data_IF_856411417996
#
_entry.id   IF_856411417996
#
_cell.length_a   1.000
_cell.length_b   1.000
_cell.length_c   1.000
_cell.angle_alpha   90.00
_cell.angle_beta   90.00
_cell.angle_gamma   90.00
#
_symmetry.space_group_name_H-M   'P 1'
#
loop_
_entity.id
_entity.type
_entity.pdbx_description
1 polymer ?
#
# COMPACT_ATOMS: atom_id res chain seq x y z
N UNK A 1 4.37 13.82 8.35
CA UNK A 1 4.95 12.41 8.22
C UNK A 1 6.27 12.64 8.85
N UNK A 2 6.89 12.73 7.34
CA UNK A 2 8.42 12.66 7.57
C UNK A 2 8.90 13.98 8.68
N UNK A 3 8.99 14.95 8.63
CA UNK A 3 9.40 15.80 9.35
C UNK A 3 8.86 15.17 11.43
N UNK A 4 7.61 14.76 11.58
CA UNK A 4 6.78 14.58 12.73
C UNK A 4 8.03 13.15 13.11
N UNK A 5 8.51 12.47 12.56
CA UNK A 5 9.65 11.61 12.69
C UNK A 5 11.13 11.77 12.16
N UNK A 6 11.34 13.06 12.14
CA UNK A 6 12.76 13.17 12.17
C UNK A 6 13.93 13.12 13.38
N UNK A 7 13.56 12.78 14.18
CA UNK A 7 14.70 11.83 15.62
C UNK A 7 14.36 10.69 15.20
N UNK A 8 14.03 9.99 14.41
CA UNK A 8 14.01 8.33 14.09
C UNK A 8 14.82 8.54 12.53
N UNK A 9 14.23 9.53 11.62
CA UNK A 9 14.80 9.49 10.10
C UNK A 9 15.98 10.63 9.96
N UNK A 10 16.32 11.06 11.38
CA UNK A 10 17.08 12.14 11.03
C UNK A 10 16.78 13.53 10.34
N UNK A 11 17.66 13.99 10.36
CA UNK A 11 17.55 15.65 9.09
C UNK A 11 18.38 15.60 8.07
N UNK A 12 17.98 16.36 6.55
CA UNK A 12 18.90 16.52 5.78
C UNK A 12 19.29 17.63 5.84
N UNK A 13 20.00 18.19 4.80
CA UNK A 13 20.70 18.99 4.45
C UNK A 13 20.08 20.79 4.64
N UNK A 14 18.59 20.45 4.53
CA UNK A 14 17.95 21.88 4.10
C UNK A 14 16.96 21.77 5.72
N UNK A 15 17.21 20.84 6.56
CA UNK A 15 17.14 21.39 8.02
C UNK A 15 15.57 20.04 8.22
N UNK A 16 15.30 19.76 6.94
CA UNK A 16 13.64 18.38 7.34
C UNK A 16 14.11 17.48 7.56
N UNK A 17 12.74 16.77 8.11
CA UNK A 17 13.05 15.27 8.05
C UNK A 17 13.28 14.73 6.93
N UNK A 18 14.23 13.25 6.97
CA UNK A 18 14.56 12.54 5.53
C UNK A 18 13.27 11.70 5.13
N UNK A 19 13.60 11.68 3.68
CA UNK A 19 11.92 11.37 3.14
C UNK A 19 12.93 9.87 2.67
N UNK A 20 11.51 8.45 3.51
CA UNK A 20 11.57 7.36 2.83
C UNK A 20 10.68 6.85 1.29
N UNK A 21 10.49 8.14 1.10
CA UNK A 21 9.48 8.16 -0.44
C UNK A 21 10.78 8.18 -1.71
N UNK A 22 10.37 7.01 -2.23
CA UNK A 22 11.00 6.78 -3.93
C UNK A 22 10.02 6.03 -4.47
N UNK A 23 10.17 6.85 -6.04
CA UNK A 23 9.32 6.34 -7.27
C UNK A 23 10.11 6.16 -7.96
N UNK A 24 11.38 6.39 -8.12
CA UNK A 24 12.37 5.92 -9.47
C UNK A 24 11.99 4.37 -9.45
N UNK A 25 11.85 4.51 -11.15
CA UNK A 25 11.75 3.10 -11.77
C UNK A 25 10.18 2.44 -11.61
N UNK A 26 9.14 3.56 -10.79
CA UNK A 26 7.91 3.16 -10.50
C UNK A 26 7.33 3.21 -12.33
N UNK A 27 6.26 2.29 -12.34
CA UNK A 27 5.41 2.44 -13.82
C UNK A 27 3.70 2.45 -13.29
N UNK A 28 3.52 3.98 -13.15
CA UNK A 28 2.00 3.95 -12.61
C UNK A 28 1.25 3.21 -14.10
N UNK A 29 0.03 2.36 -13.66
CA UNK A 29 -0.84 2.20 -15.09
C UNK A 29 -0.30 0.83 -15.05
N UNK A 30 0.89 0.51 -14.89
CA UNK A 30 1.39 -0.72 -15.68
C UNK A 30 0.09 -1.86 -15.54
N UNK A 31 0.05 -1.75 -14.33
CA UNK A 31 -1.45 -3.43 -14.85
C UNK A 31 -2.94 -3.09 -15.34
N UNK A 32 -2.67 -1.54 -15.97
CA UNK A 32 -3.92 -1.03 -16.65
C UNK A 32 -3.66 -1.44 -17.72
N UNK A 33 -2.06 -1.08 -18.09
CA UNK A 33 -1.54 -1.50 -19.44
C UNK A 33 -1.52 -2.47 -20.54
N UNK A 34 -1.62 -3.88 -19.73
CA UNK A 34 -1.48 -5.06 -19.45
C UNK A 34 -2.56 -5.49 -19.47
N UNK A 35 -3.44 -5.44 -18.90
CA UNK A 35 -5.10 -5.48 -19.39
C UNK A 35 -6.30 -4.91 -20.36
N UNK A 36 -5.11 -3.91 -21.12
CA UNK A 36 -5.49 -3.49 -22.18
C UNK A 36 -6.48 -2.31 -22.09
N UNK A 37 -6.66 -1.77 -20.75
CA UNK A 37 -7.78 -0.44 -20.28
C UNK A 37 -6.95 0.80 -20.15
N UNK A 38 -5.69 0.83 -20.91
CA UNK A 38 -5.20 2.16 -21.37
C UNK A 38 -4.11 1.91 -22.48
N UNK A 39 -3.98 2.59 -23.45
CA UNK A 39 -3.48 2.51 -24.80
C UNK A 39 -1.86 2.61 -23.90
N UNK A 40 -0.43 1.67 -24.89
CA UNK A 40 0.76 1.88 -24.93
C UNK A 40 1.10 3.76 -24.69
N UNK A 41 -0.07 4.74 -25.63
CA UNK A 41 0.50 5.93 -26.08
C UNK A 41 -0.17 6.71 -24.28
N UNK A 42 -1.03 6.44 -23.56
CA UNK A 42 -1.07 7.20 -22.13
C UNK A 42 -0.60 6.53 -21.58
N UNK A 43 0.03 5.24 -21.42
CA UNK A 43 0.63 4.75 -20.19
C UNK A 43 2.41 5.61 -20.31
N UNK A 44 2.48 5.70 -21.42
CA UNK A 44 3.78 6.46 -21.63
C UNK A 44 3.44 7.81 -21.23
N UNK A 45 2.53 8.61 -22.11
CA UNK A 45 2.01 10.36 -21.36
C UNK A 45 1.83 10.65 -19.70
N UNK A 46 1.34 9.10 -18.97
CA UNK A 46 1.41 9.27 -17.86
C UNK A 46 2.19 9.33 -16.65
N UNK A 47 3.18 8.19 -17.46
CA UNK A 47 4.55 8.51 -16.61
C UNK A 47 5.07 9.45 -17.12
N UNK A 48 5.45 9.99 -18.05
CA UNK A 48 5.92 11.54 -18.33
C UNK A 48 5.62 12.76 -17.94
N UNK A 49 4.14 12.26 -17.98
CA UNK A 49 3.25 13.73 -16.45
C UNK A 49 3.83 13.82 -15.32
N UNK A 50 3.49 12.81 -15.11
CA UNK A 50 3.32 13.03 -13.09
C UNK A 50 5.09 12.15 -12.83
N UNK A 51 5.29 13.20 -12.28
CA UNK A 51 6.77 12.79 -11.41
C UNK A 51 6.67 12.36 -10.07
N UNK A 52 6.95 13.35 -8.71
CA UNK A 52 6.89 12.83 -7.71
C UNK A 52 6.28 13.79 -6.86
N UNK A 53 6.19 14.11 -5.60
CA UNK A 53 6.02 15.14 -4.75
C UNK A 53 7.70 16.19 -4.84
N UNK A 54 7.42 17.25 -4.84
CA UNK A 54 8.23 18.20 -3.78
C UNK A 54 9.10 17.39 -3.18
N UNK A 55 9.94 18.19 -2.86
CA UNK A 55 10.86 17.96 -1.51
C UNK A 55 10.54 18.87 -1.02
N UNK A 56 10.65 18.59 0.36
CA UNK A 56 9.80 19.17 2.13
C UNK A 56 10.13 20.73 2.07
N UNK A 57 11.41 21.15 1.54
CA UNK A 57 11.64 22.70 1.33
C UNK A 57 10.44 23.30 0.29
N UNK A 58 10.36 22.90 -1.16
CA UNK A 58 9.72 23.30 -1.95
C UNK A 58 8.73 23.27 -1.74
N UNK A 59 7.86 22.14 -0.82
CA UNK A 59 6.29 22.14 -0.75
C UNK A 59 5.61 23.56 -0.37
N UNK A 60 4.18 24.13 -0.37
CA UNK A 60 3.63 25.01 0.18
C UNK A 60 2.41 24.31 0.61
N UNK A 61 2.03 25.16 1.50
CA UNK A 61 0.45 25.02 2.11
C UNK A 61 -0.63 24.11 1.25
N UNK A 62 -1.18 23.52 1.75
CA UNK A 62 -2.58 22.96 1.25
C UNK A 62 -3.59 24.06 1.10
N UNK A 63 -4.51 23.51 0.14
CA UNK A 63 -5.41 24.82 -0.61
C UNK A 63 -6.79 24.15 -0.04
N UNK A 64 -8.13 24.94 -0.81
CA UNK A 64 -9.19 24.38 -0.53
C UNK A 64 -8.89 22.92 -1.47
N UNK A 65 -10.21 21.77 -1.03
CA UNK A 65 -10.70 22.03 -0.19
C UNK A 65 -10.07 21.42 1.55
N UNK A 66 -9.01 20.89 2.07
CA UNK A 66 -8.07 20.36 2.88
C UNK A 66 -8.36 21.75 4.08
N UNK A 67 -8.11 22.75 3.32
CA UNK A 67 -8.25 24.05 4.20
C UNK A 67 -9.26 24.98 3.78
N UNK A 68 -10.48 24.22 4.67
CA UNK A 68 -12.14 25.09 4.58
C UNK A 68 -11.81 26.90 4.51
N UNK A 69 -11.12 27.24 5.59
CA UNK A 69 -10.70 28.68 5.19
C UNK A 69 -10.41 29.49 4.08
N UNK A 70 -10.01 28.95 3.47
CA UNK A 70 -9.31 29.07 1.94
C UNK A 70 -10.16 29.19 1.00
N UNK A 71 -11.31 28.29 1.14
CA UNK A 71 -12.01 27.86 0.01
C UNK A 71 -12.91 29.11 -0.65
N UNK A 72 -12.57 30.12 0.07
CA UNK A 72 -14.04 31.51 -0.35
C UNK A 72 -13.01 31.85 -1.83
N UNK A 73 -11.32 31.76 -2.08
CA UNK A 73 -10.73 32.07 -2.26
C UNK A 73 -10.36 30.97 -4.09
N UNK A 74 -10.98 30.78 -5.01
CA UNK A 74 -10.73 30.26 -6.08
C UNK A 74 -9.53 29.89 -6.46
N UNK A 75 -8.61 30.44 -6.30
CA UNK A 75 -7.18 30.99 -6.74
C UNK A 75 -6.65 29.56 -5.65
N UNK A 76 -7.55 29.53 -4.62
CA UNK A 76 -6.73 28.23 -3.70
C UNK A 76 -7.67 26.82 -4.00
N UNK A 77 -8.27 26.89 -4.92
CA UNK A 77 -8.78 25.74 -4.87
C UNK A 77 -7.80 24.53 -5.66
N UNK A 78 -7.25 23.52 -5.08
CA UNK A 78 -6.76 22.70 -5.30
C UNK A 78 -6.55 21.29 -4.73
N UNK A 79 -7.71 20.37 -4.91
CA UNK A 79 -8.37 19.41 -4.27
C UNK A 79 -7.64 18.01 -4.66
N UNK A 80 -6.44 18.22 -5.91
CA UNK A 80 -5.62 17.18 -6.15
C UNK A 80 -3.78 17.41 -5.40
N UNK A 81 -3.74 18.48 -4.50
CA UNK A 81 -2.29 18.91 -4.04
C UNK A 81 -1.75 19.23 -5.10
N UNK A 82 -2.05 19.52 -6.29
CA UNK A 82 -1.24 19.72 -7.42
C UNK A 82 0.00 20.88 -7.29
N UNK A 83 -0.37 21.70 -6.21
CA UNK A 83 0.93 22.58 -6.15
C UNK A 83 1.98 22.29 -5.69
N UNK A 84 1.77 20.94 -5.05
CA UNK A 84 2.94 19.94 -4.17
C UNK A 84 3.49 19.09 -5.11
N UNK A 85 2.98 18.66 -6.24
CA UNK A 85 3.84 17.73 -7.85
C UNK A 85 4.40 18.54 -8.48
N UNK A 86 5.40 17.16 -8.43
CA UNK A 86 6.81 17.52 -9.43
C UNK A 86 6.17 17.00 -10.73
N UNK A 87 4.90 18.00 -11.63
CA UNK A 87 4.36 17.50 -13.13
C UNK A 87 5.55 17.94 -14.09
N UNK A 88 5.53 17.22 -15.21
CA UNK A 88 6.11 17.64 -16.76
C UNK A 88 5.50 19.48 -17.13
N UNK A 89 6.69 20.10 -17.11
CA UNK A 89 6.10 21.49 -17.68
C UNK A 89 5.61 21.51 -18.90
N UNK A 90 5.79 20.66 -19.85
CA UNK A 90 5.16 20.64 -21.18
C UNK A 90 4.14 19.84 -21.22
N UNK A 91 3.66 19.33 -20.44
CA UNK A 91 2.31 18.47 -20.54
C UNK A 91 2.72 16.89 -20.63
N UNK A 92 4.30 16.82 -20.98
CA UNK A 92 4.71 15.38 -21.07
C UNK A 92 6.14 15.20 -21.42
N UNK A 93 5.92 15.80 -22.25
CA UNK A 93 7.05 16.26 -23.37
C UNK A 93 8.57 16.28 -22.89
N UNK A 94 8.38 16.61 -21.98
CA UNK A 94 9.94 16.67 -20.81
C UNK A 94 9.68 15.88 -19.30
N UNK A 95 9.96 14.63 -19.19
CA UNK A 95 9.25 13.56 -18.88
C UNK A 95 9.78 14.55 -17.15
N UNK A 96 8.57 14.40 -16.43
CA UNK A 96 8.61 15.28 -14.68
C UNK A 96 9.40 14.38 -13.97
N UNK A 97 10.19 15.00 -13.06
CA UNK A 97 11.10 14.62 -12.53
C UNK A 97 10.95 13.16 -11.10
N UNK A 98 11.29 12.56 -11.16
CA UNK A 98 10.76 11.48 -9.85
C UNK A 98 11.92 11.89 -8.65
N UNK A 99 11.25 11.29 -7.43
CA UNK A 99 11.94 11.32 -6.16
C UNK A 99 12.96 10.07 -6.21
N UNK A 100 13.89 10.20 -5.64
CA UNK A 100 15.16 9.17 -5.10
C UNK A 100 14.71 9.02 -3.10
N UNK A 101 14.22 7.93 -2.44
CA UNK A 101 14.41 8.23 -1.16
C UNK A 101 15.40 7.89 -0.39
N UNK A 102 15.54 8.42 0.70
CA UNK A 102 16.94 8.70 1.63
C UNK A 102 17.08 7.17 2.21
N UNK A 103 18.33 6.28 1.79
CA UNK A 103 18.41 5.30 2.52
C UNK A 103 18.73 5.41 3.92
N UNK A 104 19.28 6.02 4.23
CA UNK A 104 19.50 6.62 5.70
C UNK A 104 17.89 6.42 6.92
N UNK A 105 17.20 6.77 6.35
CA UNK A 105 15.31 6.94 6.55
C UNK A 105 15.19 5.75 6.44
N UNK A 106 14.80 4.93 5.44
CA UNK A 106 14.50 3.76 4.99
C UNK A 106 14.96 2.57 6.10
N UNK A 107 16.30 2.45 6.49
CA UNK A 107 16.90 1.76 7.28
C UNK A 107 16.24 2.14 8.51
N UNK A 108 16.71 3.69 9.06
CA UNK A 108 15.99 3.74 10.39
C UNK A 108 14.32 3.69 10.41
N UNK A 109 13.62 3.43 9.33
CA UNK A 109 12.33 3.26 9.55
C UNK A 109 12.51 1.17 9.89
N UNK A 110 12.86 0.73 9.46
CA UNK A 110 13.35 -0.93 9.73
C UNK A 110 13.80 -1.13 11.02
N UNK A 111 14.97 -0.37 11.37
CA UNK A 111 16.05 -0.57 12.84
C UNK A 111 14.61 -0.57 13.84
N UNK A 112 14.43 0.64 13.56
CA UNK A 112 13.43 1.65 14.76
C UNK A 112 12.22 0.78 15.05
N UNK A 113 11.92 -0.40 14.32
CA UNK A 113 10.62 -0.99 14.62
C UNK A 113 9.08 -0.08 13.50
N UNK A 114 9.23 1.15 13.07
CA UNK A 114 8.20 1.59 12.60
C UNK A 114 7.43 0.68 11.61
N UNK A 115 8.13 0.28 11.08
CA UNK A 115 7.52 -1.27 10.01
C UNK A 115 7.37 -2.77 10.76
N UNK A 116 6.46 -2.72 11.08
CA UNK A 116 5.50 -4.05 11.48
C UNK A 116 5.94 -5.19 10.23
N UNK A 117 7.38 -6.01 10.12
CA UNK A 117 7.82 -7.17 9.71
C UNK A 117 6.99 -8.69 9.22
N UNK A 118 6.06 -8.55 10.24
CA UNK A 118 5.33 -9.87 10.35
C UNK A 118 5.94 -10.97 11.68
N UNK A 119 6.69 -10.74 12.48
CA UNK A 119 7.24 -11.02 13.52
C UNK A 119 6.33 -10.67 15.05
N UNK A 120 5.40 -11.78 15.05
CA UNK A 120 4.57 -11.40 15.99
C UNK A 120 3.93 -12.32 16.43
N UNK A 121 3.92 -13.26 17.91
CA UNK A 121 3.53 -14.49 18.04
C UNK A 121 2.59 -14.02 19.17
N UNK A 122 1.69 -13.17 19.56
CA UNK A 122 0.39 -13.16 20.17
C UNK A 122 -0.66 -13.27 19.66
N UNK A 123 -1.93 -13.26 19.95
CA UNK A 123 -3.51 -13.29 19.37
C UNK A 123 -3.55 -11.94 18.71
N UNK A 124 -4.47 -11.94 17.66
CA UNK A 124 -4.42 -11.05 17.11
C UNK A 124 -6.04 -10.87 16.16
N UNK A 125 -6.84 -10.06 16.93
CA UNK A 125 -7.80 -9.50 16.01
C UNK A 125 -7.92 -8.62 15.27
N UNK A 126 -7.50 -8.51 13.74
CA UNK A 126 -7.78 -7.10 13.01
C UNK A 126 -9.24 -6.66 12.44
N UNK A 127 -9.99 -5.44 12.99
CA UNK A 127 -11.12 -5.81 13.40
C UNK A 127 -11.07 -4.12 12.16
N UNK A 128 -11.97 -3.93 11.96
CA UNK A 128 -12.76 -2.49 11.08
C UNK A 128 -13.52 -2.68 9.93
N UNK A 129 -14.32 -0.74 10.12
CA UNK A 129 -15.10 -0.67 9.33
C UNK A 129 -14.46 -1.07 7.40
N UNK A 130 -15.93 -1.32 6.97
CA UNK A 130 -14.88 -1.39 5.42
C UNK A 130 -15.56 0.23 4.90
N UNK A 131 -15.05 0.77 4.56
CA UNK A 131 -14.71 2.55 4.35
C UNK A 131 -14.99 3.02 2.34
N UNK A 132 -13.74 2.01 1.63
CA UNK A 132 -13.89 2.09 0.46
C UNK A 132 -14.83 3.17 -0.36
N UNK A 133 -16.28 3.31 0.09
CA UNK A 133 -17.60 3.98 -0.19
C UNK A 133 -17.22 5.31 -0.21
N UNK A 134 -16.25 5.90 0.95
CA UNK A 134 -16.24 7.07 1.46
C UNK A 134 -14.49 7.44 1.42
N UNK A 135 -14.41 8.82 1.15
CA UNK A 135 -13.12 9.44 0.49
C UNK A 135 -12.41 9.25 2.44
N UNK A 136 -11.89 8.39 2.45
CA UNK A 136 -11.25 8.12 3.74
C UNK A 136 -9.94 7.38 3.62
N UNK A 137 -8.61 7.52 4.72
CA UNK A 137 -7.25 7.25 4.30
C UNK A 137 -7.05 6.24 4.69
N UNK A 138 -8.50 5.20 5.38
CA UNK A 138 -8.41 3.66 6.10
C UNK A 138 -8.79 2.80 4.78
N UNK A 139 -7.72 2.73 3.78
CA UNK A 139 -8.12 1.43 3.22
C UNK A 139 -7.71 0.16 3.58
N UNK A 140 -9.38 -0.68 3.33
CA UNK A 140 -9.03 -2.12 3.39
C UNK A 140 -7.99 -2.89 3.46
N UNK A 141 -7.07 -2.90 2.49
CA UNK A 141 -6.38 -3.98 1.71
C UNK A 141 -5.01 -3.75 2.81
N UNK A 142 -4.95 -2.88 3.51
CA UNK A 142 -4.17 -2.95 4.93
C UNK A 142 -4.46 -4.43 5.78
N UNK A 143 -5.53 -4.64 6.03
CA UNK A 143 -5.28 -6.37 7.18
C UNK A 143 -4.74 -7.13 6.00
N UNK A 144 -4.95 -7.09 4.81
CA UNK A 144 -3.95 -8.28 4.19
C UNK A 144 -2.56 -8.03 3.86
N UNK A 145 -2.51 -6.77 3.70
CA UNK A 145 -1.02 -6.17 3.76
C UNK A 145 0.05 -7.12 4.96
N UNK A 146 -0.21 -6.68 6.09
CA UNK A 146 -0.16 -7.32 7.57
C UNK A 146 -0.36 -8.37 7.79
N UNK A 147 -1.28 -9.52 7.36
CA UNK A 147 -1.10 -10.78 7.16
C UNK A 147 -0.11 -11.50 6.00
N UNK A 148 -0.12 -10.74 5.19
CA UNK A 148 1.01 -11.05 3.63
C UNK A 148 2.64 -10.59 4.47
N UNK A 149 2.35 -9.65 5.61
CA UNK A 149 3.80 -9.63 5.96
C UNK A 149 4.10 -11.12 7.20
N UNK A 150 3.45 -11.20 8.02
CA UNK A 150 3.32 -12.18 8.56
C UNK A 150 3.63 -13.52 8.15
N UNK A 151 3.04 -13.79 6.85
CA UNK A 151 3.09 -15.21 5.82
C UNK A 151 4.45 -14.74 5.08
N UNK A 152 5.38 -14.16 5.23
CA UNK A 152 6.40 -13.59 4.47
C UNK A 152 7.64 -13.95 5.13
N UNK A 153 7.08 -13.36 6.99
CA UNK A 153 8.51 -13.72 7.82
C UNK A 153 8.54 -15.37 8.44
N UNK A 154 7.55 -16.18 8.86
CA UNK A 154 7.43 -17.62 8.85
C UNK A 154 6.99 -18.45 7.98
N UNK A 155 5.42 -18.05 7.44
CA UNK A 155 4.62 -18.86 6.66
C UNK A 155 3.47 -19.09 7.14
N UNK A 156 3.57 -18.18 8.62
CA UNK A 156 2.11 -18.93 9.18
C UNK A 156 1.67 -17.58 9.77
N UNK A 157 -0.04 -17.04 9.25
CA UNK A 157 -0.42 -16.00 9.84
C UNK A 157 -2.06 -16.67 11.28
N UNK A 158 -1.97 -17.99 11.58
CA UNK A 158 -2.38 -18.48 12.03
C UNK A 158 -3.09 -17.84 13.53
N UNK A 159 -2.08 -16.91 14.25
CA UNK A 159 -2.50 -16.23 15.32
C UNK A 159 -3.17 -15.33 14.72
N UNK A 160 -3.61 -14.67 13.83
CA UNK A 160 -4.96 -13.64 13.76
C UNK A 160 -5.69 -13.77 12.93
N UNK A 161 -7.16 -12.82 12.90
CA UNK A 161 -7.84 -13.01 12.45
C UNK A 161 -8.57 -11.71 11.82
N UNK A 162 -9.01 -11.61 10.83
CA UNK A 162 -9.34 -10.21 9.76
C UNK A 162 -11.16 -9.94 10.06
N UNK A 163 -11.68 -8.96 10.72
CA UNK A 163 -12.79 -8.89 10.85
C UNK A 163 -13.49 -7.75 9.94
N UNK A 164 -14.14 -7.52 9.35
CA UNK A 164 -14.91 -6.42 8.42
C UNK A 164 -16.46 -5.72 8.72
N UNK A 165 -16.47 -4.90 9.26
CA UNK A 165 -18.85 -4.67 9.74
C UNK A 165 -18.49 -3.46 8.55
N UNK A 166 -19.47 -3.81 7.70
CA UNK A 166 -20.16 -2.93 6.57
C UNK A 166 -20.07 -1.44 7.36
N UNK A 167 -19.77 -0.43 6.70
CA UNK A 167 -20.20 1.27 6.99
C UNK A 167 -19.97 2.23 6.02
N UNK A 168 -20.76 3.55 6.00
CA UNK A 168 -21.38 4.08 7.44
C UNK A 168 -23.37 3.81 7.03
N UNK A 169 -23.76 3.72 8.57
CA UNK A 169 -23.56 3.67 9.84
C UNK A 169 -22.45 2.24 9.99
N UNK A 170 -22.09 1.99 11.17
CA UNK A 170 -21.18 0.83 10.94
C UNK A 170 -21.24 0.35 12.30
N UNK A 171 -22.08 -0.76 13.22
CA UNK A 171 -21.95 -1.45 14.38
C UNK A 171 -20.53 -1.88 14.73
N UNK A 172 -20.12 -1.54 16.27
CA UNK A 172 -19.48 -1.72 17.08
C UNK A 172 -18.92 -2.90 17.57
N UNK A 173 -18.00 -3.79 16.64
CA UNK A 173 -17.59 -5.06 16.73
C UNK A 173 -17.01 -5.40 18.39
N UNK A 174 -16.36 -3.95 18.47
CA UNK A 174 -15.62 -4.36 19.84
C UNK A 174 -15.59 -5.22 20.64
N UNK A 175 -17.18 -5.07 21.21
CA UNK A 175 -17.77 -6.05 22.47
C UNK A 175 -17.36 -7.42 22.19
N UNK A 176 -17.63 -8.14 21.04
CA UNK A 176 -17.45 -9.07 20.59
C UNK A 176 -15.89 -9.39 20.75
N UNK A 177 -15.23 -8.57 19.78
CA UNK A 177 -13.68 -9.09 19.65
C UNK A 177 -12.88 -9.16 20.93
N UNK A 178 -13.30 -8.27 22.41
CA UNK A 178 -12.96 -8.37 23.24
C UNK A 178 -13.29 -9.22 24.29
N UNK A 179 -14.49 -10.00 23.62
CA UNK A 179 -14.62 -11.58 24.33
C UNK A 179 -14.04 -12.48 24.04
N UNK A 180 -14.09 -12.68 22.69
CA UNK A 180 -13.20 -13.61 21.75
C UNK A 180 -11.35 -13.67 22.50
N UNK A 181 -11.04 -12.46 22.37
CA UNK A 181 -9.97 -12.75 22.88
C UNK A 181 -9.46 -12.98 24.12
N UNK A 182 -10.62 -12.49 25.80
CA UNK A 182 -10.39 -12.61 26.85
C UNK A 182 -10.53 -14.46 26.78
N UNK A 183 -11.43 -15.20 26.17
CA UNK A 183 -11.32 -16.66 25.89
C UNK A 183 -10.21 -17.35 25.34
N UNK A 184 -9.61 -16.33 24.34
CA UNK A 184 -8.05 -16.93 23.84
C UNK A 184 -6.94 -16.96 24.76
N UNK A 185 -6.96 -15.89 25.62
CA UNK A 185 -6.02 -15.69 26.66
C UNK A 185 -6.04 -16.51 27.60
N UNK A 186 -7.29 -16.94 27.81
CA UNK A 186 -7.71 -17.58 29.10
C UNK A 186 -7.21 -19.01 28.58
N UNK A 187 -7.68 -19.05 27.39
CA UNK A 187 -6.89 -20.56 26.89
C UNK A 187 -5.50 -20.67 26.98
N UNK A 188 -4.25 -19.89 26.59
CA UNK A 188 -3.57 -19.69 26.48
C UNK A 188 -2.93 -19.47 27.92
N UNK A 189 -3.48 -18.95 28.99
CA UNK A 189 -2.79 -19.16 30.43
C UNK A 189 -3.08 -20.33 31.25
N UNK A 190 -4.11 -21.29 30.17
CA UNK A 190 -4.59 -22.96 30.88
C UNK A 190 -3.52 -23.69 30.05
N UNK A 191 -3.20 -23.36 28.81
CA UNK A 191 -2.09 -24.00 28.15
C UNK A 191 -1.19 -23.20 27.24
N UNK A 192 -0.22 -23.35 28.65
CA UNK A 192 1.16 -22.31 27.84
C UNK A 192 2.08 -22.88 27.03
N UNK A 193 2.02 -24.63 27.03
CA UNK A 193 2.45 -25.60 26.49
C UNK A 193 2.08 -25.30 25.05
N UNK A 194 0.86 -24.72 24.55
CA UNK A 194 0.46 -24.92 23.35
C UNK A 194 0.55 -23.39 22.67
N UNK A 195 0.89 -23.48 21.18
CA UNK A 195 0.82 -22.13 20.72
C UNK A 195 -0.06 -21.41 20.32
N UNK A 196 -0.44 -20.29 20.21
CA UNK A 196 -1.25 -19.37 19.90
C UNK A 196 -2.12 -19.64 19.35
N UNK A 197 -2.09 -20.60 18.18
CA UNK A 197 -2.87 -20.69 17.10
C UNK A 197 -3.67 -22.05 17.89
N UNK A 198 -3.21 -23.17 18.55
CA UNK A 198 -3.73 -24.32 19.45
C UNK A 198 -4.40 -23.74 20.03
N UNK A 199 -4.55 -22.55 20.60
CA UNK A 199 -4.88 -21.80 21.65
C UNK A 199 -6.58 -21.29 21.58
N UNK A 200 -6.28 -21.29 19.96
CA UNK A 200 -7.21 -20.38 18.96
C UNK A 200 -8.75 -21.21 19.90
N UNK A 201 -9.64 -19.82 20.24
CA UNK A 201 -11.12 -20.60 20.70
C UNK A 201 -11.95 -20.43 19.13
N UNK A 202 -13.01 -21.12 19.39
CA UNK A 202 -13.72 -21.10 18.09
C UNK A 202 -14.31 -19.86 17.61
N UNK A 203 -14.21 -19.01 18.45
CA UNK A 203 -14.61 -17.61 17.94
C UNK A 203 -13.91 -17.21 17.25
N UNK A 204 -12.35 -17.07 17.55
CA UNK A 204 -11.28 -16.69 16.67
C UNK A 204 -11.34 -17.30 15.40
N UNK A 205 -11.99 -16.91 14.46
CA UNK A 205 -12.04 -17.16 12.50
C UNK A 205 -12.04 -15.95 12.54
N UNK A 206 -11.83 -15.89 11.23
CA UNK A 206 -11.86 -15.01 10.36
C UNK A 206 -13.47 -14.40 9.68
N UNK A 207 -14.27 -13.38 9.82
CA UNK A 207 -15.77 -12.79 9.60
C UNK A 207 -15.93 -11.94 8.98
N UNK A 208 -17.11 -11.22 8.71
CA UNK A 208 -17.21 -10.40 8.27
C UNK A 208 -18.76 -10.00 8.53
N UNK A 209 -19.35 -8.87 8.68
CA UNK A 209 -20.71 -8.08 9.03
C UNK A 209 -21.04 -7.16 8.55
N UNK A 210 -22.70 -7.20 8.16
CA UNK A 210 -23.50 -6.27 7.95
C UNK A 210 -23.40 -4.89 8.66
N UNK A 211 -23.73 -3.77 8.49
CA UNK A 211 -23.56 -2.69 9.35
C UNK A 211 -24.51 -2.24 10.43
N UNK A 212 -25.26 -3.21 10.55
CA UNK A 212 -26.58 -3.30 11.58
C UNK A 212 -25.40 -4.51 12.54
N UNK A 213 -24.58 -4.86 12.14
CA UNK A 213 -23.26 -5.79 13.25
C UNK A 213 -24.14 -6.96 13.02
N UNK A 214 -24.99 -7.93 11.90
CA UNK A 214 -25.30 -9.12 12.15
C UNK A 214 -24.28 -10.10 10.57
N UNK A 215 -24.19 -11.13 11.36
CA UNK A 215 -23.02 -11.80 10.67
C UNK A 215 -23.11 -12.13 8.92
N UNK A 216 -22.57 -11.85 7.67
CA UNK A 216 -22.73 -12.50 6.90
C UNK A 216 -22.32 -13.46 6.67
N UNK A 217 -20.66 -13.80 6.72
CA UNK A 217 -20.03 -15.39 6.76
C UNK A 217 -19.12 -15.29 8.04
N UNK A 218 -18.41 -16.46 7.97
CA UNK A 218 -17.85 -16.69 9.17
C UNK A 218 -16.54 -17.88 9.22
N UNK A 219 -15.16 -18.09 9.14
CA UNK A 219 -14.45 -19.21 8.80
C UNK A 219 -13.45 -19.05 7.94
N UNK A 220 -12.92 -20.41 7.75
CA UNK A 220 -11.71 -20.37 6.41
C UNK A 220 -12.22 -20.24 5.18
N UNK A 221 -11.59 -19.37 4.52
CA UNK A 221 -11.89 -19.31 3.61
C UNK A 221 -12.47 -18.07 2.55
N UNK A 222 -13.42 -17.54 3.83
CA UNK A 222 -14.26 -16.28 3.63
C UNK A 222 -13.65 -15.42 3.05
N UNK A 223 -12.09 -14.76 3.14
CA UNK A 223 -11.63 -14.20 2.57
C UNK A 223 -10.52 -14.91 1.47
N UNK A 224 -10.77 -15.80 0.76
CA UNK A 224 -9.87 -16.19 -0.35
C UNK A 224 -10.45 -15.26 -1.33
N UNK A 225 -8.72 -15.53 -2.68
CA UNK A 225 -9.35 -14.74 -3.44
C UNK A 225 -8.25 -13.20 -3.45
N UNK A 226 -7.77 -13.22 -2.10
CA UNK A 226 -7.16 -12.00 -2.02
C UNK A 226 -5.96 -12.16 -1.58
N UNK A 227 -5.29 -12.89 -1.04
CA UNK A 227 -3.73 -13.29 -0.88
C UNK A 227 -3.19 -14.57 -1.59
N UNK A 228 -4.36 -15.48 -2.52
CA UNK A 228 -4.01 -16.81 -3.17
C UNK A 228 -4.94 -16.73 -4.52
N UNK A 229 -4.89 -17.48 -5.44
CA UNK A 229 -5.58 -17.31 -6.08
C UNK A 229 -6.61 -18.46 -6.27
N UNK A 230 -7.20 -18.77 -5.29
CA UNK A 230 -8.78 -19.06 -5.14
C UNK A 230 -9.70 -17.94 -5.67
N UNK A 231 -10.91 -18.91 -5.73
CA UNK A 231 -12.32 -18.29 -6.19
C UNK A 231 -12.28 -17.45 -4.84
N UNK A 232 -12.78 -16.22 -5.17
CA UNK A 232 -13.28 -15.13 -4.20
C UNK A 232 -14.32 -15.58 -3.17
N UNK A 233 -13.74 -15.65 -1.99
CA UNK A 233 -14.92 -15.68 -0.39
C UNK A 233 -15.85 -15.33 -0.17
N UNK A 234 -16.84 -15.72 0.30
CA UNK A 234 -17.97 -14.91 0.54
C UNK A 234 -17.68 -13.71 0.73
N UNK A 235 -16.58 -13.05 2.35
CA UNK A 235 -16.62 -11.97 2.05
C UNK A 235 -15.63 -11.05 1.59
N UNK A 236 -14.52 -11.71 0.64
CA UNK A 236 -13.96 -10.93 -0.27
C UNK A 236 -14.91 -10.54 -1.34
N UNK A 237 -15.77 -11.18 -1.94
CA UNK A 237 -17.48 -11.23 -2.67
C UNK A 237 -17.61 -9.97 -2.00
N UNK A 238 -18.01 -9.40 -0.87
CA UNK A 238 -19.12 -8.90 0.08
C UNK A 238 -18.20 -7.52 -0.14
N UNK A 239 -16.82 -7.83 0.22
CA UNK A 239 -15.57 -6.60 0.66
C UNK A 239 -14.67 -6.25 -0.22
N UNK A 240 -14.88 -5.82 -1.67
CA UNK A 240 -14.17 -6.14 -2.96
C UNK A 240 -12.68 -4.58 -2.59
N UNK A 241 -11.68 -5.24 -2.56
CA UNK A 241 -10.86 -4.30 -2.10
C UNK A 241 -10.15 -3.61 -3.29
N UNK A 242 -9.67 -2.28 -3.55
CA UNK A 242 -9.34 -1.49 -3.97
C UNK A 242 -7.52 -1.77 -4.20
N UNK A 243 -6.90 -1.08 -5.32
CA UNK A 243 -5.47 -1.48 -5.39
C UNK A 243 -4.91 0.15 -5.34
N UNK A 244 -3.81 0.11 -5.26
CA UNK A 244 -2.58 1.16 -5.08
C UNK A 244 -1.91 1.57 -6.40
N UNK A 245 -1.52 2.85 -6.34
CA UNK A 245 -0.90 2.71 -7.70
C UNK A 245 0.46 2.59 -7.51
N UNK A 246 1.30 2.18 -6.53
CA UNK A 246 2.21 1.10 -6.44
C UNK A 246 1.93 -0.43 -6.54
N UNK A 247 0.83 -1.07 -6.27
CA UNK A 247 0.56 -2.61 -6.51
C UNK A 247 -0.13 -2.56 -8.12
N UNK A 248 -0.43 -1.22 -8.89
CA UNK A 248 -0.71 -1.83 -10.23
C UNK A 248 0.37 -1.24 -10.49
N UNK A 249 1.59 -0.34 -10.28
CA UNK A 249 2.68 -0.52 -10.86
C UNK A 249 3.85 -2.05 -11.28
N UNK A 250 3.18 -2.90 -10.15
CA UNK A 250 3.73 -4.41 -10.07
C UNK A 250 4.24 -4.44 -8.34
N UNK A 251 3.58 -3.36 -7.57
CA UNK A 251 4.44 -3.61 -6.25
C UNK A 251 3.66 -4.29 -5.29
N UNK A 252 4.02 -5.31 -4.51
CA UNK A 252 3.48 -6.42 -3.61
C UNK A 252 2.51 -6.13 -2.78
N UNK A 253 1.75 -6.41 -2.30
CA UNK A 253 0.31 -6.18 -0.95
C UNK A 253 0.65 -5.62 0.15
N UNK A 254 1.79 -6.44 0.59
CA UNK A 254 2.23 -6.01 1.89
C UNK A 254 3.15 -4.57 1.96
N UNK A 255 3.35 -4.02 0.80
CA UNK A 255 3.86 -2.61 0.41
C UNK A 255 4.63 -2.63 1.22
N UNK A 256 5.59 -3.45 1.55
CA UNK A 256 7.57 -3.55 1.78
C UNK A 256 8.31 -2.89 1.41
N UNK A 257 8.10 -2.40 0.56
CA UNK A 257 9.35 -1.91 -0.49
C UNK A 257 9.67 -0.45 -0.87
N UNK A 258 10.01 0.40 0.20
CA UNK A 258 10.49 1.88 -0.04
C UNK A 258 11.09 2.15 -1.28
N UNK A 259 12.24 1.28 -1.71
CA UNK A 259 13.08 1.80 -2.90
C UNK A 259 13.18 0.00 -3.64
N UNK A 260 13.14 0.02 -4.98
CA UNK A 260 12.95 -1.09 -5.82
C UNK A 260 14.26 -1.07 -6.08
N UNK A 261 15.03 -2.55 -6.25
CA UNK A 261 16.18 -2.19 -7.46
C UNK A 261 15.82 -2.43 -8.96
N UNK A 262 16.38 -1.71 -9.48
CA UNK A 262 15.80 -1.46 -11.14
C UNK A 262 16.51 -2.54 -11.90
N UNK A 263 15.73 -2.69 -12.80
CA UNK A 263 16.30 -3.47 -14.36
C UNK A 263 16.16 -2.38 -15.53
N UNK A 264 17.39 -2.84 -16.20
CA UNK A 264 17.21 -1.78 -17.39
C UNK A 264 15.82 -1.83 -18.28
N UNK A 265 15.33 -0.67 -18.79
CA UNK A 265 13.89 -0.79 -20.35
C UNK A 265 14.13 -2.20 -21.02
N UNK A 266 15.46 -2.28 -21.95
CA UNK A 266 15.65 -2.92 -22.84
C UNK A 266 15.08 -4.68 -22.01
N UNK A 267 15.80 -5.35 -20.26
CA UNK A 267 15.21 -5.79 -19.67
C UNK A 267 13.80 -6.24 -19.09
N UNK A 268 13.14 -5.00 -18.95
CA UNK A 268 11.77 -5.20 -19.05
C UNK A 268 11.06 -5.38 -20.58
N UNK A 269 11.55 -4.79 -21.24
CA UNK A 269 11.22 -5.27 -22.09
C UNK A 269 11.44 -7.03 -23.05
N UNK A 270 12.05 -7.43 -22.43
CA UNK A 270 12.75 -8.41 -22.55
C UNK A 270 11.87 -10.06 -21.92
N UNK A 271 11.72 -9.53 -20.98
CA UNK A 271 11.15 -10.17 -19.51
C UNK A 271 10.03 -10.45 -19.56
N UNK A 272 8.69 -9.86 -20.30
CA UNK A 272 7.49 -10.03 -20.34
C UNK A 272 6.47 -8.35 -19.47
N UNK A 273 7.34 -7.68 -18.36
CA UNK A 273 6.92 -6.48 -18.02
C UNK A 273 5.83 -6.06 -18.42
N UNK A 274 5.94 -5.51 -19.62
CA UNK A 274 5.01 -4.91 -20.56
C UNK A 274 3.75 -5.98 -20.82
N UNK A 275 3.27 -7.31 -20.55
CA UNK A 275 2.48 -8.22 -21.02
C UNK A 275 2.64 -8.46 -22.55
N UNK A 276 1.42 -8.14 -23.15
CA UNK A 276 1.01 -8.45 -24.82
C UNK A 276 1.64 -7.35 -25.36
N UNK A 277 1.42 -5.68 -24.91
CA UNK A 277 2.52 -5.14 -25.45
C UNK A 277 3.78 -5.19 -25.78
N UNK A 278 4.51 -5.09 -27.27
CA UNK A 278 5.71 -4.67 -28.00
C UNK A 278 5.98 -3.60 -28.11
N UNK A 279 6.72 -2.89 -27.10
CA UNK A 279 7.44 -1.52 -27.41
C UNK A 279 8.02 -1.13 -28.79
N UNK A 280 7.95 -0.15 -29.49
CA UNK A 280 7.96 -0.27 -30.80
C UNK A 280 9.92 0.85 -30.47
N UNK A 281 10.30 0.62 -31.61
CA UNK A 281 11.90 1.77 -31.21
C UNK A 281 11.78 2.94 -30.34
N UNK A 282 10.70 3.79 -31.31
CA UNK A 282 10.16 4.96 -30.52
C UNK A 282 9.56 4.81 -29.12
N UNK A 283 8.57 4.18 -28.92
CA UNK A 283 8.30 3.72 -27.50
C UNK A 283 9.62 3.34 -26.86
N UNK A 284 10.35 2.38 -26.71
CA UNK A 284 11.54 2.02 -26.27
C UNK A 284 12.41 3.54 -25.80
N UNK A 285 12.73 4.21 -26.76
CA UNK A 285 13.65 5.27 -26.64
C UNK A 285 12.19 6.21 -25.43
N UNK A 286 11.20 6.08 -25.67
CA UNK A 286 10.45 6.74 -25.12
C UNK A 286 10.79 6.17 -23.25
N UNK A 287 10.77 4.95 -23.02
CA UNK A 287 10.51 4.64 -22.00
C UNK A 287 11.93 4.95 -21.33
N UNK A 288 13.41 4.74 -21.84
CA UNK A 288 14.65 5.42 -21.73
C UNK A 288 14.82 6.79 -21.28
N UNK A 289 13.76 7.31 -21.86
CA UNK A 289 13.48 8.79 -21.44
C UNK A 289 12.91 9.57 -20.10
N UNK A 290 12.25 8.53 -19.91
CA UNK A 290 11.15 8.58 -18.65
C UNK A 290 11.74 8.23 -17.39
N UNK A 291 12.36 6.17 -17.46
CA UNK A 291 12.99 5.65 -16.77
C UNK A 291 14.92 5.79 -17.08
N UNK A 292 15.61 6.83 -17.13
CA UNK A 292 16.51 6.68 -17.32
C UNK A 292 17.51 5.46 -16.30
N UNK A 293 17.08 5.40 -15.02
CA UNK A 293 17.90 4.28 -14.31
C UNK A 293 17.46 3.15 -14.32
N UNK A 294 16.40 3.06 -15.14
CA UNK A 294 15.49 1.20 -15.36
C UNK A 294 14.43 1.66 -14.41
N UNK A 295 13.60 0.62 -14.80
CA UNK A 295 12.32 0.71 -14.05
C UNK A 295 12.27 -0.63 -13.24
N UNK A 296 11.31 -0.87 -11.90
CA UNK A 296 11.53 -1.52 -10.67
C UNK A 296 11.14 -2.83 -11.22
N UNK A 297 12.12 -3.54 -10.28
CA UNK A 297 12.28 -5.34 -10.60
C UNK A 297 11.72 -5.33 -9.07
N UNK A 298 10.48 -6.10 -9.09
CA UNK A 298 9.97 -6.20 -8.08
C UNK A 298 9.93 -7.75 -7.61
N UNK A 299 10.92 -8.69 -8.18
CA UNK A 299 11.25 -9.80 -7.92
C UNK A 299 12.53 -9.74 -7.29
N UNK A 300 12.66 -8.71 -6.49
CA UNK A 300 13.84 -8.12 -5.94
C UNK A 300 13.91 -7.78 -4.54
N UNK A 301 14.55 -8.12 -3.44
CA UNK A 301 14.53 -7.32 -2.18
C UNK A 301 14.52 -5.99 -2.08
N UNK A 302 13.58 -5.11 -1.15
CA UNK A 302 13.97 -3.95 -1.08
C UNK A 302 15.59 -3.64 -0.93
N UNK A 303 15.75 -2.49 -1.89
CA UNK A 303 17.35 -1.92 -1.53
C UNK A 303 17.62 -1.05 -0.28
N UNK A 304 16.39 -0.69 0.16
CA UNK A 304 16.43 0.21 1.21
C UNK A 304 16.15 -0.68 2.92
N UNK A 305 16.53 -1.98 3.11
CA UNK A 305 16.57 -2.62 3.87
C UNK A 305 17.81 -2.88 4.55
N UNK A 306 18.18 -2.78 5.51
CA UNK A 306 19.35 -3.00 5.88
C UNK A 306 20.19 -4.42 6.29
#
# INVERSE_FOLDING_TARGET
HWDDLRNVYGIDADGYGRSTWDNVGVQYGLAALKAGQITPAEFLKLNATAGSWKESKDMVQEGCPFLSFLCANPAQFDPWSRRNMRLSPDGGTTPAPRKQGDPIAMAAAYSSGLVFRGDIDIPIIDWRHYLERQLDMHNSHQSFASRQRMLNFDGDASNGVIWFTDGPPAFDQAPQAFAVMDEWMANIAAHPEQSVAQNKPAGAVDKCFNGDGSPIASGDGVWNGILDDEAAGACTQRFPLYSTSRIVAGGPIEGGIYKCQTKSVATAIADGTYGLWAPSAADTARLQQIFPTGVCDYSKPDAGKP
#
